data_IF_752346934429
#
_entry.id   IF_752346934429
#
_cell.length_a   1.000
_cell.length_b   1.000
_cell.length_c   1.000
_cell.angle_alpha   90.00
_cell.angle_beta   90.00
_cell.angle_gamma   90.00
#
_symmetry.space_group_name_H-M   'P 1'
#
loop_
_entity.id
_entity.type
_entity.pdbx_description
1 polymer ?
#
# COMPACT_ATOMS: atom_id res chain seq x y z
N UNK A 1 8.61 -5.68 11.04
CA UNK A 1 7.45 -4.78 9.99
C UNK A 1 7.76 -4.70 8.76
N UNK A 2 6.84 -5.52 8.18
CA UNK A 2 6.68 -5.47 6.55
C UNK A 2 6.54 -4.10 6.04
N UNK A 3 7.17 -3.56 5.00
CA UNK A 3 6.83 -2.36 4.50
C UNK A 3 4.92 -2.16 3.77
N UNK A 4 4.48 -1.53 4.59
CA UNK A 4 3.38 -1.86 4.21
C UNK A 4 3.03 -0.46 3.60
N UNK A 5 3.76 0.51 3.43
CA UNK A 5 3.94 1.61 2.43
C UNK A 5 4.24 1.38 1.31
N UNK A 6 4.73 0.17 1.19
CA UNK A 6 5.14 0.25 -0.78
C UNK A 6 4.05 -0.90 -1.05
N UNK A 7 2.51 -0.85 -0.57
CA UNK A 7 1.62 -1.22 -1.31
C UNK A 7 1.13 -0.59 -1.49
N UNK A 8 0.35 -0.47 -3.06
CA UNK A 8 -0.47 0.17 -3.71
C UNK A 8 -1.53 0.44 -3.01
N UNK A 9 -2.46 1.73 -3.27
CA UNK A 9 -3.57 2.02 -1.98
C UNK A 9 -4.97 0.40 -2.16
N UNK A 10 -4.79 -0.13 -3.69
CA UNK A 10 -5.83 -0.83 -3.29
C UNK A 10 -5.21 -2.26 -2.91
N UNK A 11 -3.73 -2.75 -2.59
CA UNK A 11 -3.45 -3.90 -1.93
C UNK A 11 -2.89 -3.53 -0.90
N UNK A 12 -3.61 -2.16 0.35
CA UNK A 12 -3.52 -2.31 1.08
C UNK A 12 -4.59 -2.16 1.52
N UNK A 13 -5.97 -1.83 0.84
CA UNK A 13 -7.20 -2.25 1.00
C UNK A 13 -7.51 -3.57 1.28
N UNK A 14 -6.93 -4.28 0.38
CA UNK A 14 -6.76 -5.60 0.54
C UNK A 14 -6.55 -6.86 1.44
N UNK A 15 -5.68 -6.06 2.71
CA UNK A 15 -4.52 -6.29 3.41
C UNK A 15 -5.86 -6.15 4.84
N UNK A 16 -7.11 -4.77 4.39
CA UNK A 16 -7.20 -4.33 5.44
C UNK A 16 -9.11 -5.21 5.76
N UNK A 17 -9.07 -5.54 4.29
CA UNK A 17 -10.31 -6.16 4.65
C UNK A 17 -10.47 -7.50 4.77
N UNK A 18 -9.08 -8.18 4.60
CA UNK A 18 -8.83 -9.19 5.43
C UNK A 18 -8.08 -9.35 6.98
N UNK A 19 -7.79 -8.09 7.58
CA UNK A 19 -8.17 -8.24 8.63
C UNK A 19 -9.52 -8.19 9.49
N UNK A 20 -10.44 -7.18 8.79
CA UNK A 20 -11.82 -6.92 9.19
C UNK A 20 -12.28 -8.76 8.76
N UNK A 21 -12.19 -9.36 8.36
CA UNK A 21 -12.32 -10.80 7.99
C UNK A 21 -11.83 -11.86 9.03
N UNK A 22 -10.78 -11.27 9.36
CA UNK A 22 -10.55 -12.15 10.39
C UNK A 22 -11.21 -12.33 11.94
N UNK A 23 -11.45 -10.78 11.99
CA UNK A 23 -12.17 -9.38 13.56
C UNK A 23 -13.81 -10.76 13.17
N UNK A 24 -14.46 -10.34 12.34
CA UNK A 24 -15.37 -11.22 11.85
C UNK A 24 -15.69 -12.28 12.34
N UNK A 25 -14.31 -12.96 12.10
CA UNK A 25 -14.37 -14.96 12.56
C UNK A 25 -14.18 -14.86 13.19
N UNK A 26 -13.47 -13.86 14.27
CA UNK A 26 -12.66 -14.39 16.05
C UNK A 26 -11.79 -14.78 15.80
N UNK A 27 -10.75 -14.55 14.63
CA UNK A 27 -9.77 -15.76 14.74
C UNK A 27 -9.05 -14.99 14.84
N UNK A 28 -7.53 -15.17 16.18
CA UNK A 28 -6.31 -14.45 16.33
C UNK A 28 -5.32 -14.55 15.62
N UNK A 29 -5.73 -14.83 14.27
CA UNK A 29 -4.52 -14.54 12.93
C UNK A 29 -5.40 -14.51 11.65
N UNK A 30 -4.15 -13.59 10.86
CA UNK A 30 -4.79 -13.95 9.39
C UNK A 30 -4.26 -14.47 8.40
N UNK A 31 -5.36 -15.47 7.90
CA UNK A 31 -4.59 -16.61 6.79
C UNK A 31 -4.74 -15.83 5.69
N UNK A 32 -4.72 -17.08 4.76
CA UNK A 32 -4.74 -17.00 3.61
C UNK A 32 -6.54 -16.88 2.60
N UNK A 33 -7.36 -17.60 3.72
CA UNK A 33 -8.16 -17.46 3.86
C UNK A 33 -9.01 -16.32 3.50
N UNK A 34 -8.59 -15.09 4.41
CA UNK A 34 -8.80 -14.29 4.49
C UNK A 34 -8.78 -13.02 3.30
N UNK A 35 -7.14 -13.23 3.09
CA UNK A 35 -6.91 -12.75 1.96
C UNK A 35 -7.59 -12.77 1.04
N UNK A 36 -7.95 -13.92 0.32
CA UNK A 36 -8.76 -14.31 -1.01
C UNK A 36 -10.30 -13.53 -0.20
N UNK A 37 -10.99 -13.53 0.65
CA UNK A 37 -11.94 -12.55 0.77
C UNK A 37 -11.75 -11.60 1.00
N UNK A 38 -10.65 -10.90 1.39
CA UNK A 38 -10.37 -9.59 1.13
C UNK A 38 -9.70 -8.94 -0.40
N UNK A 39 -9.51 -10.07 -1.24
CA UNK A 39 -9.00 -9.60 -2.51
C UNK A 39 -10.67 -9.63 -3.25
N UNK A 40 -11.46 -10.21 -3.56
CA UNK A 40 -12.84 -10.42 -3.25
C UNK A 40 -13.75 -9.28 -2.95
N UNK A 41 -13.45 -8.62 -2.08
CA UNK A 41 -13.81 -7.82 -1.86
C UNK A 41 -13.78 -6.58 -2.14
N UNK A 42 -12.44 -6.53 -2.08
CA UNK A 42 -11.66 -5.29 -2.85
C UNK A 42 -11.97 -5.56 -4.57
N UNK A 43 -12.97 -4.24 -4.71
CA UNK A 43 -13.32 -4.19 -6.58
C UNK A 43 -12.21 -3.71 -7.43
N UNK A 44 -10.84 -4.76 -7.56
CA UNK A 44 -9.88 -4.98 -8.21
C UNK A 44 -9.85 -6.09 -8.95
N UNK A 45 -9.01 -6.01 -9.84
CA UNK A 45 -8.68 -7.37 -11.06
C UNK A 45 -7.96 -8.73 -10.32
N UNK A 46 -8.12 -8.67 -9.30
CA UNK A 46 -7.63 -10.05 -8.85
C UNK A 46 -8.95 -10.36 -8.33
N UNK A 47 -9.61 -9.44 -7.82
CA UNK A 47 -11.38 -10.00 -6.71
C UNK A 47 -12.63 -9.97 -8.32
N UNK A 48 -12.60 -8.94 -9.21
CA UNK A 48 -13.17 -9.60 -10.78
C UNK A 48 -12.76 -10.41 -10.97
N UNK A 49 -11.29 -11.02 -11.11
CA UNK A 49 -11.10 -12.78 -11.87
C UNK A 49 -11.80 -13.63 -11.05
N UNK A 50 -11.74 -13.80 -9.70
CA UNK A 50 -12.47 -14.64 -8.60
C UNK A 50 -13.98 -14.85 -8.81
N UNK A 51 -14.28 -13.68 -9.11
CA UNK A 51 -16.09 -13.50 -9.07
C UNK A 51 -16.35 -14.35 -10.35
N UNK A 52 -15.83 -13.90 -11.52
CA UNK A 52 -16.08 -14.80 -12.32
C UNK A 52 -15.71 -15.77 -12.84
N UNK A 53 -14.37 -16.62 -12.14
CA UNK A 53 -14.56 -18.27 -11.55
C UNK A 53 -15.17 -18.91 -10.88
N UNK A 54 -16.34 -18.05 -10.66
CA UNK A 54 -17.68 -18.32 -9.79
C UNK A 54 -17.38 -18.41 -8.45
N UNK A 55 -16.29 -17.58 -7.84
CA UNK A 55 -16.22 -17.73 -6.41
C UNK A 55 -17.23 -16.75 -5.55
N UNK A 56 -17.57 -16.78 -4.61
CA UNK A 56 -18.42 -15.51 -3.77
C UNK A 56 -17.96 -15.50 -2.94
N UNK A 57 -18.16 -14.00 -2.02
CA UNK A 57 -17.52 -14.23 -0.73
C UNK A 57 -18.46 -15.39 0.64
N UNK A 58 -19.74 -15.31 0.58
CA UNK A 58 -20.38 -15.76 1.04
C UNK A 58 -19.93 -17.68 0.81
N UNK A 59 -19.92 -17.85 -0.06
CA UNK A 59 -19.23 -19.42 -0.35
C UNK A 59 -18.03 -19.71 0.35
N UNK A 60 -16.92 -18.95 0.44
CA UNK A 60 -15.95 -19.06 1.19
C UNK A 60 -15.81 -18.78 2.24
N UNK A 61 -16.69 -18.18 2.71
CA UNK A 61 -16.62 -18.37 4.42
C UNK A 61 -17.88 -19.16 5.09
N UNK A 62 -18.54 -19.75 3.86
CA UNK A 62 -19.16 -21.26 4.36
C UNK A 62 -18.05 -22.58 3.72
N UNK A 63 -17.41 -22.49 3.44
CA UNK A 63 -16.37 -23.58 3.18
C UNK A 63 -14.94 -23.14 4.66
N UNK A 64 -15.16 -21.81 4.86
CA UNK A 64 -14.02 -21.41 5.52
C UNK A 64 -14.28 -21.90 7.24
N UNK A 65 -15.62 -21.77 7.31
CA UNK A 65 -16.28 -22.49 8.69
C UNK A 65 -16.29 -24.01 8.53
N UNK A 66 -16.74 -25.03 7.75
CA UNK A 66 -16.68 -25.71 7.46
C UNK A 66 -15.64 -27.10 7.23
N UNK A 67 -14.37 -25.98 7.08
CA UNK A 67 -12.85 -26.21 7.26
C UNK A 67 -12.27 -26.01 8.70
N UNK A 68 -12.46 -25.01 9.34
CA UNK A 68 -12.06 -24.78 11.04
C UNK A 68 -13.18 -25.39 12.11
N UNK A 69 -14.03 -25.77 11.83
CA UNK A 69 -14.98 -26.37 12.46
C UNK A 69 -15.35 -25.53 13.73
N UNK A 70 -15.79 -25.79 14.79
CA UNK A 70 -16.02 -24.96 15.97
C UNK A 70 -14.78 -25.30 16.61
N UNK A 71 -13.80 -24.01 16.26
CA UNK A 71 -12.90 -23.54 17.10
C UNK A 71 -13.44 -22.28 17.71
N UNK A 72 -13.28 -22.74 19.08
CA UNK A 72 -13.48 -21.70 20.03
C UNK A 72 -13.13 -20.33 19.88
N UNK A 73 -13.83 -19.17 20.10
CA UNK A 73 -13.59 -18.13 19.51
C UNK A 73 -12.63 -17.60 20.90
N UNK A 74 -11.17 -17.53 20.25
CA UNK A 74 -10.16 -16.73 21.79
C UNK A 74 -10.30 -15.12 21.50
N UNK A 75 -10.65 -14.96 22.11
CA UNK A 75 -10.40 -13.31 22.74
C UNK A 75 -9.32 -12.80 22.56
N UNK A 76 -8.89 -12.14 20.94
CA UNK A 76 -8.19 -11.99 20.38
C UNK A 76 -7.42 -10.61 20.89
N UNK A 77 -6.31 -10.06 21.81
CA UNK A 77 -5.77 -9.24 22.00
C UNK A 77 -4.99 -8.55 20.98
N UNK A 78 -4.62 -9.59 20.00
CA UNK A 78 -3.52 -8.91 18.59
C UNK A 78 -4.07 -9.90 17.65
N UNK A 79 -4.66 -8.92 16.37
CA UNK A 79 -4.19 -10.07 15.45
C UNK A 79 -3.01 -9.68 14.27
N UNK A 80 -2.75 -11.39 14.13
CA UNK A 80 -1.19 -11.43 13.39
C UNK A 80 -1.30 -12.09 12.30
N UNK A 81 -0.63 -11.68 11.18
CA UNK A 81 -0.43 -12.69 10.17
C UNK A 81 0.27 -14.36 10.26
N UNK A 82 -0.25 -14.88 9.54
CA UNK A 82 0.07 -16.59 9.29
C UNK A 82 1.69 -15.95 8.94
N UNK A 83 2.30 -17.43 9.36
CA UNK A 83 3.41 -17.51 7.98
C UNK A 83 3.59 -17.80 7.16
N UNK A 84 2.33 -18.23 6.26
CA UNK A 84 1.89 -18.24 5.05
C UNK A 84 1.43 -17.21 4.37
N UNK A 85 0.67 -16.47 5.11
CA UNK A 85 0.77 -15.03 4.72
C UNK A 85 2.02 -14.01 4.20
N UNK A 86 2.71 -14.15 5.34
CA UNK A 86 4.24 -13.87 5.43
C UNK A 86 5.07 -14.06 4.16
N UNK A 87 4.79 -15.30 3.60
CA UNK A 87 5.43 -15.86 2.79
C UNK A 87 4.63 -15.45 1.14
N UNK A 88 3.02 -15.29 1.29
CA UNK A 88 2.48 -14.87 0.47
C UNK A 88 2.77 -13.08 -0.44
N UNK A 89 2.50 -12.63 1.05
CA UNK A 89 3.54 -10.78 0.55
C UNK A 89 5.19 -10.85 0.30
N UNK A 90 5.98 -11.59 0.55
CA UNK A 90 7.10 -12.10 -0.49
C UNK A 90 7.30 -12.13 -1.34
N UNK A 91 6.52 -13.38 -1.31
CA UNK A 91 5.99 -13.57 -3.25
C UNK A 91 6.07 -12.67 -4.13
N UNK A 92 4.96 -12.04 -3.84
CA UNK A 92 4.13 -10.84 -3.83
C UNK A 92 5.28 -9.67 -4.57
N UNK A 93 5.58 -9.23 -3.67
CA UNK A 93 7.04 -8.71 -3.98
C UNK A 93 8.01 -8.97 -4.94
N UNK A 94 8.23 -10.17 -5.08
CA UNK A 94 9.82 -10.70 -5.89
C UNK A 94 8.69 -10.75 -6.95
N UNK A 95 7.68 -11.21 -7.27
CA UNK A 95 6.94 -11.00 -8.38
C UNK A 95 6.90 -9.80 -9.15
N UNK A 96 6.13 -8.91 -8.53
CA UNK A 96 6.19 -7.75 -8.68
C UNK A 96 7.18 -6.63 -9.29
N UNK A 97 8.33 -7.24 -8.56
CA UNK A 97 9.96 -7.25 -8.59
C UNK A 97 9.97 -7.75 -9.86
N UNK A 98 10.15 -9.13 -10.30
CA UNK A 98 10.17 -9.79 -11.42
C UNK A 98 9.65 -9.27 -12.79
N UNK A 99 8.20 -8.61 -12.29
CA UNK A 99 7.37 -7.74 -13.73
C UNK A 99 8.11 -6.50 -13.88
N UNK A 100 8.73 -5.99 -12.70
CA UNK A 100 9.15 -4.75 -13.23
C UNK A 100 10.91 -4.52 -13.50
N UNK A 101 11.37 -5.81 -13.30
CA UNK A 101 12.78 -6.26 -13.55
C UNK A 101 13.18 -6.84 -14.39
N UNK A 102 12.27 -7.35 -15.00
CA UNK A 102 12.54 -8.80 -15.47
C UNK A 102 11.34 -8.87 -17.01
N UNK A 103 10.97 -8.25 -17.78
CA UNK A 103 10.93 -8.12 -19.28
C UNK A 103 10.61 -6.94 -20.07
N UNK A 104 11.07 -5.93 -19.51
CA UNK A 104 11.35 -4.60 -19.99
C UNK A 104 12.19 -4.48 -21.27
N UNK A 105 11.30 -4.08 -22.51
CA UNK A 105 12.10 -4.05 -23.75
C UNK A 105 13.85 -4.20 -23.68
N UNK A 106 14.18 -2.93 -22.85
CA UNK A 106 15.84 -2.86 -22.33
C UNK A 106 16.30 -3.36 -21.97
N UNK A 107 15.74 -4.75 -20.77
CA UNK A 107 16.67 -5.79 -20.23
C UNK A 107 16.40 -6.77 -21.56
N UNK A 108 15.84 -7.11 -22.26
CA UNK A 108 15.71 -7.64 -23.29
C UNK A 108 16.63 -7.22 -24.62
N UNK A 109 16.87 -5.85 -24.91
CA UNK A 109 17.65 -5.34 -26.13
C UNK A 109 18.92 -5.84 -25.49
N UNK A 110 19.62 -5.62 -24.05
CA UNK A 110 21.13 -5.75 -23.32
C UNK A 110 21.31 -7.01 -23.22
N UNK A 111 20.62 -7.93 -22.92
CA UNK A 111 20.93 -9.15 -23.39
C UNK A 111 20.93 -9.38 -24.78
N UNK A 112 19.67 -9.47 -25.74
CA UNK A 112 20.41 -9.79 -26.81
C UNK A 112 21.50 -9.33 -27.46
N UNK A 113 21.78 -7.85 -27.13
CA UNK A 113 23.63 -7.59 -27.87
C UNK A 113 24.50 -8.20 -26.24
N UNK A 114 24.08 -8.87 -25.91
CA UNK A 114 25.15 -9.96 -25.18
C UNK A 114 25.83 -8.91 -23.78
N UNK A 115 24.92 -7.82 -23.39
CA UNK A 115 25.20 -6.90 -22.46
C UNK A 115 24.50 -7.82 -21.39
N UNK A 116 25.42 -8.21 -20.10
CA UNK A 116 24.94 -9.27 -19.42
C UNK A 116 24.68 -8.36 -17.57
N UNK A 117 23.88 -8.34 -16.69
CA UNK A 117 24.51 -7.56 -15.46
C UNK A 117 25.30 -7.39 -14.63
N UNK A 118 25.96 -9.00 -14.86
CA UNK A 118 27.53 -8.89 -14.47
C UNK A 118 28.51 -8.18 -15.28
N UNK A 119 28.39 -8.07 -16.32
CA UNK A 119 29.29 -7.22 -17.14
C UNK A 119 28.73 -5.33 -17.31
N UNK A 120 27.90 -5.27 -16.92
CA UNK A 120 27.69 -4.39 -16.49
C UNK A 120 27.92 -3.47 -15.16
N UNK A 121 28.31 -4.28 -13.96
CA UNK A 121 28.60 -4.43 -12.86
C UNK A 121 30.23 -3.98 -12.77
N UNK A 122 30.81 -4.68 -13.20
CA UNK A 122 32.02 -4.74 -13.96
C UNK A 122 32.92 -3.79 -14.40
N UNK A 123 31.40 -3.29 -15.38
CA UNK A 123 32.39 -1.90 -15.92
C UNK A 123 31.82 -0.71 -14.91
N UNK A 124 30.99 -0.93 -14.17
CA UNK A 124 30.48 0.55 -13.28
C UNK A 124 31.36 0.46 -12.10
N UNK A 125 32.04 -0.88 -11.73
CA UNK A 125 33.19 -0.42 -10.88
C UNK A 125 34.51 -0.18 -11.19
N UNK A 126 34.81 -0.60 -12.58
CA UNK A 126 36.10 0.03 -13.32
C UNK A 126 35.80 1.59 -13.55
N UNK A 127 34.65 1.88 -14.20
CA UNK A 127 34.28 3.44 -14.65
C UNK A 127 34.52 4.25 -13.02
N UNK A 128 34.22 4.00 -11.81
CA UNK A 128 34.64 4.67 -10.39
C UNK A 128 35.82 4.23 -10.32
N UNK A 129 36.61 2.96 -10.18
CA UNK A 129 38.30 2.88 -10.02
C UNK A 129 38.88 4.30 -11.09
N UNK A 130 38.55 4.94 -12.03
CA UNK A 130 38.95 5.41 -13.05
C UNK A 130 38.57 6.90 -12.50
N UNK A 131 37.80 7.26 -11.50
CA UNK A 131 37.05 8.68 -11.01
C UNK A 131 36.11 9.13 -11.27
N UNK A 132 35.25 8.93 -12.32
CA UNK A 132 34.27 9.05 -13.16
C UNK A 132 33.24 8.43 -12.04
N UNK A 133 32.38 9.74 -11.36
CA UNK A 133 31.47 9.83 -10.51
C UNK A 133 30.02 10.01 -11.08
N UNK A 134 28.71 9.32 -10.72
CA UNK A 134 27.48 9.39 -11.12
C UNK A 134 27.31 10.86 -10.38
N UNK A 135 27.00 11.52 -11.37
CA UNK A 135 26.21 12.70 -10.73
C UNK A 135 24.76 12.09 -10.72
N UNK A 136 24.32 11.43 -9.67
CA UNK A 136 23.04 11.57 -9.41
C UNK A 136 22.42 12.58 -8.81
N UNK A 137 21.85 13.36 -9.92
CA UNK A 137 20.97 14.47 -9.26
C UNK A 137 20.41 14.28 -8.77
N UNK A 138 20.06 14.88 -7.30
CA UNK A 138 19.25 14.88 -6.43
C UNK A 138 18.12 14.17 -6.48
N UNK A 139 17.48 13.20 -5.82
CA UNK A 139 16.50 12.44 -6.23
C UNK A 139 14.77 13.27 -6.13
N UNK A 140 14.02 13.75 -6.69
CA UNK A 140 13.16 14.23 -6.52
C UNK A 140 12.57 14.10 -5.31
N UNK A 141 13.09 16.03 -4.34
CA UNK A 141 12.18 15.26 -3.41
C UNK A 141 11.01 15.19 -3.57
N UNK A 142 10.74 14.12 -2.03
CA UNK A 142 9.51 13.94 -1.84
C UNK A 142 8.70 15.11 -1.30
N UNK A 143 8.14 15.35 -2.69
CA UNK A 143 7.28 16.89 -2.38
C UNK A 143 6.86 17.36 -1.13
N UNK A 144 7.32 17.78 -0.28
CA UNK A 144 7.10 18.20 1.32
C UNK A 144 6.01 19.25 1.08
N UNK A 145 5.02 17.84 0.91
CA UNK A 145 3.17 18.58 1.60
C UNK A 145 3.59 19.35 2.56
N UNK A 146 3.23 20.85 2.48
CA UNK A 146 3.59 21.52 3.66
C UNK A 146 2.15 21.63 4.46
N UNK A 147 2.01 21.08 5.70
CA UNK A 147 0.89 20.31 6.72
C UNK A 147 0.86 21.94 7.60
N UNK A 148 -0.53 22.20 7.89
CA UNK A 148 -1.00 22.65 8.49
C UNK A 148 -2.39 22.03 9.43
N UNK A 149 -1.60 22.71 10.68
CA UNK A 149 -2.80 21.68 11.31
C UNK A 149 -3.53 23.33 12.22
N UNK A 150 -4.88 23.45 12.42
CA UNK A 150 -5.63 24.36 12.88
C UNK A 150 -7.17 23.89 13.61
N UNK A 151 -7.90 24.53 14.76
CA UNK A 151 -8.43 23.98 15.21
C UNK A 151 -9.80 24.64 14.14
N UNK A 152 -11.13 24.45 13.98
CA UNK A 152 -12.47 24.98 14.05
C UNK A 152 -13.25 24.90 14.88
N UNK A 153 -14.14 25.85 15.08
CA UNK A 153 -15.04 25.72 16.48
C UNK A 153 -16.10 25.90 15.36
N UNK A 154 -16.94 25.27 15.95
CA UNK A 154 -19.03 25.75 15.51
C UNK A 154 -19.37 26.40 16.13
N UNK A 155 -20.92 26.90 16.22
CA UNK A 155 -21.41 28.32 16.21
C UNK A 155 -22.06 27.84 17.97
N UNK A 156 -21.42 26.58 18.49
CA UNK A 156 -22.10 25.94 19.80
C UNK A 156 -20.58 25.58 20.64
N UNK A 157 -19.57 26.18 20.29
CA UNK A 157 -18.15 26.13 20.76
C UNK A 157 -17.87 24.39 20.71
N UNK A 158 -18.30 23.81 20.14
CA UNK A 158 -17.76 22.54 19.89
C UNK A 158 -16.57 22.71 18.74
N UNK A 159 -15.33 22.03 18.96
CA UNK A 159 -13.81 21.93 18.12
C UNK A 159 -13.66 21.03 17.34
N UNK A 160 -13.52 20.91 16.25
CA UNK A 160 -12.47 20.17 15.60
C UNK A 160 -10.96 20.12 15.35
N UNK A 161 -9.80 18.79 15.07
CA UNK A 161 -8.74 19.21 14.73
C UNK A 161 -8.92 19.20 13.60
N UNK A 162 -7.78 19.73 12.20
CA UNK A 162 -7.87 19.70 11.12
C UNK A 162 -6.52 19.80 10.71
N UNK A 163 -5.97 18.48 9.99
CA UNK A 163 -4.89 18.66 8.94
C UNK A 163 -4.82 19.07 7.38
N UNK A 164 -4.32 19.82 7.26
CA UNK A 164 -4.00 19.87 5.41
C UNK A 164 -3.01 20.03 4.80
N UNK A 165 -3.04 19.38 3.62
CA UNK A 165 -1.65 18.71 3.20
C UNK A 165 -1.80 20.10 2.17
N UNK A 166 -1.00 20.88 1.64
CA UNK A 166 -1.34 21.73 0.39
C UNK A 166 -0.16 21.01 -0.82
N UNK A 167 -0.37 21.17 -1.66
CA UNK A 167 0.85 20.76 -3.00
C UNK A 167 1.76 21.84 -2.58
N UNK A 168 3.21 21.42 -3.35
CA UNK A 168 4.59 22.43 -2.85
C UNK A 168 4.73 23.61 -3.15
N UNK A 169 3.93 23.80 -4.74
CA UNK A 169 3.59 24.74 -5.09
C UNK A 169 2.71 26.19 -4.73
N UNK A 170 1.85 25.76 -3.68
CA UNK A 170 1.55 26.82 -2.69
C UNK A 170 2.52 27.74 -1.94
N UNK A 171 2.13 28.70 -2.55
CA UNK A 171 3.33 29.77 -1.28
C UNK A 171 2.53 29.65 0.44
N UNK A 172 3.28 30.07 1.06
CA UNK A 172 2.53 30.47 2.42
C UNK A 172 0.78 31.67 2.34
N UNK A 173 1.12 32.49 1.67
CA UNK A 173 -0.25 33.33 1.67
C UNK A 173 -1.33 32.56 0.93
N UNK A 174 -1.20 31.40 -0.12
CA UNK A 174 -1.78 30.54 -0.71
C UNK A 174 -2.14 29.28 0.39
N UNK A 175 -1.35 29.10 0.94
CA UNK A 175 -1.63 27.93 2.11
C UNK A 175 -2.49 28.57 3.30
N UNK A 176 -2.05 29.88 3.54
CA UNK A 176 -3.38 31.03 4.54
C UNK A 176 -4.63 31.42 4.22
N UNK A 177 -4.39 32.12 2.80
CA UNK A 177 -5.95 32.34 2.13
C UNK A 177 -7.02 30.87 1.90
N UNK A 178 -6.30 29.58 1.63
CA UNK A 178 -7.34 28.56 2.00
C UNK A 178 -7.81 28.21 3.39
N UNK A 179 -6.49 28.10 4.13
CA UNK A 179 -7.33 28.20 5.84
C UNK A 179 -8.42 28.95 6.22
N UNK A 180 -8.13 30.47 6.11
CA UNK A 180 -8.80 31.27 6.51
C UNK A 180 -10.06 31.09 5.51
N UNK A 181 -10.53 30.63 4.18
CA UNK A 181 -11.47 30.48 3.92
C UNK A 181 -12.46 29.25 4.26
N UNK A 182 -11.80 28.44 5.00
CA UNK A 182 -11.95 26.95 5.73
C UNK A 182 -12.76 27.54 6.86
N UNK A 183 -12.10 28.15 7.50
CA UNK A 183 -12.52 28.84 8.90
C UNK A 183 -13.58 29.68 8.55
N UNK A 184 -13.55 30.57 7.86
CA UNK A 184 -14.93 31.25 7.42
C UNK A 184 -16.07 30.82 6.78
N UNK A 185 -15.92 29.50 6.18
CA UNK A 185 -16.99 29.05 5.88
C UNK A 185 -17.19 28.07 6.83
N UNK A 186 -16.93 27.44 7.90
CA UNK A 186 -17.09 26.81 9.03
C UNK A 186 -18.10 27.69 10.70
N UNK A 187 -17.52 28.92 10.55
CA UNK A 187 -18.15 30.16 11.17
C UNK A 187 -19.53 30.46 11.12
N UNK A 188 -20.22 29.87 9.90
CA UNK A 188 -21.34 30.13 9.75
C UNK A 188 -21.16 32.05 8.78
N UNK A 189 -22.41 32.44 8.76
CA UNK A 189 -22.94 33.81 8.34
C UNK A 189 -22.85 34.40 9.63
#
# INVERSE_FOLDING_TARGET
MYPFERFTNEAKGVLALAQEEAERSRLAYIGTEHLVIGLIRQEGLGGRALLSLGQSVDGLRKTMLEVLGDSEARVVQQIIPTSRVKTIIEMSFDEARRLLEGEGLGASMLASSGVTVDKVRAEVDRLRAAGISEHVGEPPTRMHRKRRHFELADARGETIEVDLAFPPEYSEEDCQAVTDRIKAVFRGP
#
